data_IF_964807784783
#
_entry.id   IF_964807784783
#
_cell.length_a   1.000
_cell.length_b   1.000
_cell.length_c   1.000
_cell.angle_alpha   90.00
_cell.angle_beta   90.00
_cell.angle_gamma   90.00
#
_symmetry.space_group_name_H-M   'P 1'
#
loop_
_entity.id
_entity.type
_entity.pdbx_description
1 polymer ?
#
# COMPACT_ATOMS: atom_id res chain seq x y z
N UNK A 1 3.54 13.18 -8.28
CA UNK A 1 4.32 12.59 -9.53
C UNK A 1 6.12 12.34 -7.96
N UNK A 2 6.10 10.96 -7.38
CA UNK A 2 7.03 11.01 -6.59
C UNK A 2 8.08 10.61 -8.14
N UNK A 3 9.54 10.76 -7.34
CA UNK A 3 10.09 10.55 -8.66
C UNK A 3 10.70 9.02 -8.36
N UNK A 4 11.33 8.73 -9.62
CA UNK A 4 11.82 7.10 -9.40
C UNK A 4 12.80 7.21 -8.59
N UNK A 5 12.97 5.69 -7.84
CA UNK A 5 13.81 6.27 -6.63
C UNK A 5 15.12 5.60 -7.13
N UNK A 6 16.53 5.53 -7.00
CA UNK A 6 17.56 5.53 -7.55
C UNK A 6 18.24 3.69 -6.66
N UNK A 7 18.72 3.40 -7.78
CA UNK A 7 18.52 1.31 -7.71
C UNK A 7 19.71 1.19 -6.88
N UNK A 8 20.55 1.83 -6.45
CA UNK A 8 21.98 1.28 -5.79
C UNK A 8 22.66 2.23 -4.40
N UNK A 9 22.04 1.99 -3.16
CA UNK A 9 22.51 2.23 -1.74
C UNK A 9 22.48 0.60 -1.04
N UNK A 10 23.83 0.76 -0.40
CA UNK A 10 23.72 -0.20 0.71
C UNK A 10 23.13 -0.24 1.76
N UNK A 11 22.50 -1.17 2.53
CA UNK A 11 22.49 -1.64 4.21
C UNK A 11 21.75 -0.48 4.37
N UNK A 12 22.20 0.60 4.95
CA UNK A 12 21.55 1.97 5.86
C UNK A 12 20.76 2.62 5.21
N UNK A 13 20.72 2.88 3.62
CA UNK A 13 19.95 3.42 2.98
C UNK A 13 18.87 2.82 2.91
N UNK A 14 18.67 1.33 2.20
CA UNK A 14 17.16 0.87 2.32
C UNK A 14 16.67 1.27 3.42
N UNK A 15 17.36 0.93 4.38
CA UNK A 15 16.33 1.18 5.57
C UNK A 15 15.18 2.33 5.87
N UNK A 16 15.82 3.30 5.42
CA UNK A 16 15.62 4.88 5.48
C UNK A 16 14.83 5.13 4.57
N UNK A 17 15.14 4.21 2.88
CA UNK A 17 14.35 4.10 1.71
C UNK A 17 12.91 3.84 2.27
N UNK A 18 13.15 2.52 2.90
CA UNK A 18 11.71 1.39 3.54
C UNK A 18 10.22 2.41 4.19
N UNK A 19 11.30 3.41 5.43
CA UNK A 19 10.47 3.83 6.27
C UNK A 19 9.87 5.26 5.32
N UNK A 20 10.88 6.09 4.56
CA UNK A 20 10.41 6.94 3.74
C UNK A 20 9.34 7.04 3.22
N UNK A 21 8.85 5.26 2.37
CA UNK A 21 8.23 4.99 1.65
C UNK A 21 7.28 4.05 1.93
N UNK A 22 7.10 3.54 3.17
CA UNK A 22 6.39 2.61 3.65
C UNK A 22 4.74 2.75 3.46
N UNK A 23 4.10 4.00 3.21
CA UNK A 23 2.96 4.46 3.08
C UNK A 23 2.67 4.20 1.87
N UNK A 24 3.66 4.58 1.14
CA UNK A 24 3.08 4.00 -0.59
C UNK A 24 3.18 2.83 -1.23
N UNK A 25 4.00 1.78 0.00
CA UNK A 25 3.77 0.20 -0.09
C UNK A 25 2.80 -0.34 0.41
N UNK A 26 2.22 0.30 1.54
CA UNK A 26 0.87 0.27 2.01
C UNK A 26 -0.48 0.73 0.95
N UNK A 27 -0.13 1.54 0.72
CA UNK A 27 -1.36 2.04 -0.28
C UNK A 27 -1.42 1.64 -1.72
N UNK A 28 -0.09 0.43 -2.13
CA UNK A 28 -0.40 -0.46 -3.37
C UNK A 28 0.05 1.27 -4.33
N UNK A 29 0.64 2.04 -4.37
CA UNK A 29 1.30 3.07 -4.81
C UNK A 29 2.46 3.27 -5.43
N UNK A 30 2.99 1.95 -5.32
CA UNK A 30 4.88 2.12 -6.24
C UNK A 30 4.48 1.38 -7.56
N UNK A 31 5.71 1.16 -7.98
CA UNK A 31 5.47 0.74 -9.46
C UNK A 31 6.23 -0.78 -8.65
N UNK A 32 5.72 -1.96 -10.08
CA UNK A 32 6.11 -3.14 -9.20
C UNK A 32 7.29 -3.63 -9.38
N UNK A 33 8.33 -2.77 -9.82
CA UNK A 33 9.99 -3.43 -9.60
C UNK A 33 10.05 -2.64 -8.29
N UNK A 34 9.62 -1.47 -7.56
CA UNK A 34 9.68 -1.09 -6.33
C UNK A 34 9.13 -1.79 -5.45
N UNK A 35 7.87 -2.14 -5.62
CA UNK A 35 7.01 -3.02 -4.60
C UNK A 35 7.96 -4.46 -4.51
N UNK A 36 8.88 -5.29 -5.47
CA UNK A 36 9.07 -6.01 -5.61
C UNK A 36 10.50 -6.01 -4.16
N UNK A 37 11.12 -4.56 -4.61
CA UNK A 37 12.59 -4.42 -3.44
C UNK A 37 12.21 -4.14 -2.55
N UNK A 38 11.04 -3.63 -2.24
CA UNK A 38 10.61 -3.22 -0.89
C UNK A 38 10.12 -4.23 0.22
N UNK A 39 9.66 -5.75 -0.63
CA UNK A 39 9.09 -7.15 -0.53
C UNK A 39 10.36 -7.53 0.24
N UNK A 40 11.67 -7.84 -0.82
CA UNK A 40 12.84 -8.51 -0.58
C UNK A 40 13.81 -7.48 0.73
N UNK A 41 13.30 -6.40 0.97
CA UNK A 41 13.90 -5.96 1.86
C UNK A 41 13.63 -6.23 3.53
N UNK A 42 11.98 -6.26 3.36
CA UNK A 42 11.45 -6.33 4.33
C UNK A 42 11.30 -7.77 5.00
N UNK A 43 11.09 -8.49 4.10
CA UNK A 43 11.90 -10.17 4.24
C UNK A 43 13.05 -10.09 5.07
N UNK A 44 13.84 -9.88 4.99
CA UNK A 44 15.13 -9.82 5.62
C UNK A 44 15.05 -8.54 6.67
N UNK A 45 15.05 -7.73 7.15
CA UNK A 45 14.67 -6.76 7.68
C UNK A 45 13.93 -6.30 8.90
N UNK A 46 14.08 -7.16 10.24
CA UNK A 46 13.21 -6.80 11.07
C UNK A 46 12.96 -6.08 11.81
N UNK A 47 14.05 -4.39 11.41
CA UNK A 47 13.45 -3.84 12.20
C UNK A 47 12.22 -2.44 11.46
N UNK A 48 12.64 -2.63 9.60
CA UNK A 48 11.42 -2.27 9.16
C UNK A 48 10.47 -3.05 8.92
N UNK A 49 10.10 -4.35 9.41
CA UNK A 49 9.11 -5.36 9.50
C UNK A 49 8.45 -4.63 10.75
N UNK A 50 9.13 -4.18 11.78
CA UNK A 50 8.32 -3.59 13.17
C UNK A 50 7.37 -2.77 12.69
N UNK A 51 8.08 -1.41 12.03
CA UNK A 51 7.46 -0.38 10.99
C UNK A 51 6.15 -0.50 10.75
N UNK A 52 6.61 -1.67 9.79
CA UNK A 52 5.19 -1.85 8.96
C UNK A 52 4.23 -2.17 9.71
N UNK A 53 4.69 -3.14 10.55
CA UNK A 53 3.36 -4.04 11.30
C UNK A 53 2.88 -2.96 12.26
N UNK A 54 3.86 -1.82 12.70
CA UNK A 54 3.02 -1.13 13.58
C UNK A 54 2.08 0.08 12.50
N UNK A 55 2.50 0.48 11.39
CA UNK A 55 1.43 0.91 10.70
C UNK A 55 0.48 0.62 10.35
N UNK A 56 0.48 -0.62 10.02
CA UNK A 56 -0.66 -1.52 9.76
C UNK A 56 -1.64 -1.92 10.57
N UNK A 57 -1.14 -1.92 11.98
CA UNK A 57 -2.49 -1.94 13.14
C UNK A 57 -2.65 -0.16 13.12
N UNK A 58 -2.39 0.71 12.89
CA UNK A 58 -2.77 2.18 12.68
C UNK A 58 -3.95 2.16 11.34
N UNK A 59 -3.38 1.46 10.26
CA UNK A 59 -4.52 1.74 9.41
C UNK A 59 -5.73 0.82 9.58
N UNK A 60 -5.14 -0.18 10.49
CA UNK A 60 -6.67 -1.55 10.43
C UNK A 60 -7.69 -0.93 11.81
N UNK A 61 -6.98 -0.02 12.64
CA UNK A 61 -7.44 0.84 13.58
C UNK A 61 -8.21 2.36 12.93
N UNK A 62 -8.02 2.91 12.26
CA UNK A 62 -8.53 3.96 11.57
C UNK A 62 -9.89 3.71 10.70
N UNK A 63 -9.17 2.90 9.76
CA UNK A 63 -10.76 1.96 8.53
C UNK A 63 -11.76 1.56 9.98
N UNK A 64 -11.25 0.93 10.54
CA UNK A 64 -12.50 0.80 11.82
C UNK A 64 -13.06 1.76 12.65
N UNK A 65 -12.46 2.69 13.09
CA UNK A 65 -13.17 3.59 13.89
C UNK A 65 -13.83 4.72 12.34
N UNK A 66 -13.26 4.81 10.97
CA UNK A 66 -14.09 5.69 10.34
C UNK A 66 -14.41 5.14 8.89
N UNK A 67 -14.84 3.67 8.89
CA UNK A 67 -15.91 2.94 7.73
C UNK A 67 -17.11 3.44 7.65
N UNK A 68 -17.24 4.87 7.08
CA UNK A 68 -18.56 4.90 6.83
C UNK A 68 -19.33 3.99 5.90
N UNK A 69 -20.61 3.64 5.98
CA UNK A 69 -21.26 2.71 5.06
C UNK A 69 -21.60 3.31 3.12
N UNK A 70 -21.18 3.08 2.70
CA UNK A 70 -21.53 3.59 0.97
C UNK A 70 -22.91 3.45 0.93
N UNK A 71 -23.48 4.42 0.76
CA UNK A 71 -25.16 4.57 0.50
C UNK A 71 -25.69 3.19 -0.39
N UNK A 72 -26.67 2.88 -0.37
CA UNK A 72 -27.16 1.64 -1.15
C UNK A 72 -27.26 1.60 -2.35
N UNK A 73 -27.85 3.19 -2.62
CA UNK A 73 -27.65 3.84 -4.44
C UNK A 73 -26.59 3.78 -4.51
N UNK A 74 -25.44 3.88 -4.55
CA UNK A 74 -23.78 4.04 -4.68
C UNK A 74 -23.40 2.46 -5.17
N UNK A 75 -24.20 1.63 -4.44
CA UNK A 75 -23.71 0.13 -4.61
C UNK A 75 -24.61 -0.13 -5.68
N UNK A 76 -25.74 -0.44 -5.82
CA UNK A 76 -26.59 -0.30 -6.41
C UNK A 76 -25.84 0.23 -8.33
N UNK A 77 -25.62 1.33 -8.17
CA UNK A 77 -25.19 2.08 -9.66
C UNK A 77 -24.10 1.34 -10.14
N UNK A 78 -22.97 1.33 -9.19
CA UNK A 78 -21.89 0.41 -9.31
C UNK A 78 -21.85 -1.17 -9.74
N UNK A 79 -22.57 -1.78 -9.27
CA UNK A 79 -23.17 -3.03 -9.72
C UNK A 79 -23.70 -3.20 -10.80
N UNK A 80 -24.81 -2.22 -11.24
CA UNK A 80 -25.20 -2.16 -12.48
C UNK A 80 -24.33 -2.12 -13.60
N UNK A 81 -23.08 -0.83 -13.77
CA UNK A 81 -22.40 -0.76 -14.04
C UNK A 81 -21.20 -2.04 -14.88
N UNK A 82 -20.43 -1.94 -13.61
CA UNK A 82 -20.16 -3.71 -14.10
C UNK A 82 -20.79 -4.82 -14.46
N UNK A 83 -21.63 -4.93 -13.99
CA UNK A 83 -22.48 -6.10 -15.07
C UNK A 83 -22.56 -6.04 -16.44
N UNK A 84 -23.04 -4.35 -17.12
CA UNK A 84 -22.84 -4.17 -18.39
C UNK A 84 -21.91 -4.51 -19.39
N UNK A 85 -20.26 -4.20 -18.74
CA UNK A 85 -19.31 -4.08 -18.95
C UNK A 85 -18.51 -5.40 -19.04
N UNK A 86 -19.24 -6.20 -18.03
CA UNK A 86 -18.57 -8.09 -18.28
C UNK A 86 -19.67 -8.89 -19.17
N UNK A 87 -20.52 -8.48 -19.63
CA UNK A 87 -22.04 -9.14 -20.69
C UNK A 87 -21.42 -8.80 -22.30
N UNK A 88 -20.58 -8.27 -22.18
CA UNK A 88 -19.69 -7.72 -23.46
C UNK A 88 -17.93 -8.49 -24.41
#
# INVERSE_FOLDING_TARGET
MSKPIPHDTTGESECEHALVHLYEFLDSEMTPDDEQRMRDHLAHCSPCLAELSAEEIVKKLVRRSCAERAPEALRVRIHAQLTVMTTG
#
